data_IF_607411225312
#
_entry.id   IF_607411225312
#
_cell.length_a   1.000
_cell.length_b   1.000
_cell.length_c   1.000
_cell.angle_alpha   90.00
_cell.angle_beta   90.00
_cell.angle_gamma   90.00
#
_symmetry.space_group_name_H-M   'P 1'
#
loop_
_entity.id
_entity.type
_entity.pdbx_description
1 polymer ?
#
# COMPACT_ATOMS: atom_id res chain seq x y z
N UNK A 1 -19.58 5.69 15.38
CA UNK A 1 -18.81 4.83 16.62
C UNK A 1 -17.58 4.24 15.33
N UNK A 2 -16.59 3.88 15.94
CA UNK A 2 -15.45 3.63 15.72
C UNK A 2 -15.43 2.08 15.39
N UNK A 3 -14.99 1.53 14.61
CA UNK A 3 -14.24 -0.51 15.18
C UNK A 3 -13.33 -0.56 14.83
N UNK A 4 -12.47 -1.80 15.45
CA UNK A 4 -11.15 -2.34 15.58
C UNK A 4 -11.51 -3.77 14.90
N UNK A 5 -11.00 -4.25 13.66
CA UNK A 5 -11.13 -5.66 13.72
C UNK A 5 -10.52 -6.22 13.14
N UNK A 6 -9.67 -7.41 13.90
CA UNK A 6 -8.98 -8.42 13.93
C UNK A 6 -8.90 -9.50 13.14
N UNK A 7 -8.43 -9.62 11.39
CA UNK A 7 -8.53 -10.90 10.76
C UNK A 7 -7.31 -11.44 10.99
N UNK A 8 -7.01 -12.86 11.28
CA UNK A 8 -6.47 -13.79 10.88
C UNK A 8 -6.51 -14.24 9.71
N UNK A 9 -5.88 -14.35 8.86
CA UNK A 9 -5.64 -13.92 7.60
C UNK A 9 -5.11 -15.89 7.29
N UNK A 10 -5.79 -16.52 6.34
CA UNK A 10 -6.11 -17.86 5.92
C UNK A 10 -4.48 -17.74 4.76
N UNK A 11 -3.21 -18.06 5.62
CA UNK A 11 -2.00 -17.89 4.12
C UNK A 11 -2.42 -19.33 2.79
N UNK A 12 -3.26 -20.14 2.92
CA UNK A 12 -3.37 -20.95 1.95
C UNK A 12 -4.27 -20.74 0.95
N UNK A 13 -5.39 -19.23 1.23
CA UNK A 13 -6.31 -19.14 0.06
C UNK A 13 -5.44 -18.26 -0.77
N UNK A 14 -5.40 -18.19 -2.27
CA UNK A 14 -5.04 -17.39 -3.07
C UNK A 14 -5.61 -15.88 -3.36
N UNK A 15 -6.63 -15.31 -2.38
CA UNK A 15 -7.12 -14.42 -2.83
C UNK A 15 -6.16 -13.35 -1.39
N UNK A 16 -6.08 -13.84 -0.04
CA UNK A 16 -4.80 -13.82 0.85
C UNK A 16 -3.67 -13.39 0.02
N UNK A 17 -3.12 -14.36 -0.31
CA UNK A 17 -1.64 -14.29 -0.77
C UNK A 17 -1.61 -13.03 -2.07
N UNK A 18 -2.35 -13.09 -2.97
CA UNK A 18 -2.48 -12.06 -3.96
C UNK A 18 -2.59 -10.53 -3.55
N UNK A 19 -3.49 -10.40 -2.23
CA UNK A 19 -3.77 -9.35 -1.35
C UNK A 19 -2.43 -8.85 -0.83
N UNK A 20 -1.74 -9.89 0.08
CA UNK A 20 -0.47 -9.52 0.59
C UNK A 20 0.62 -9.15 0.05
N UNK A 21 0.73 -9.43 -1.39
CA UNK A 21 1.87 -8.74 -2.36
C UNK A 21 1.01 -8.36 -2.95
N UNK A 22 0.20 -7.36 -2.73
CA UNK A 22 -0.57 -6.26 -3.66
C UNK A 22 -1.65 -5.20 -2.62
N UNK A 23 -0.49 -4.45 -2.36
CA UNK A 23 -1.85 -2.98 -0.83
C UNK A 23 -2.45 -2.89 -1.76
N UNK A 24 -2.87 -2.58 -3.30
CA UNK A 24 -3.67 -1.76 -3.95
C UNK A 24 -4.44 -2.74 -4.07
N UNK A 25 -4.70 -4.32 -4.31
CA UNK A 25 -5.84 -5.35 -4.15
C UNK A 25 -6.45 -5.36 -3.10
N UNK A 26 -5.25 -5.59 -1.82
CA UNK A 26 -5.77 -5.97 -0.37
C UNK A 26 -6.93 -4.09 -0.35
N UNK A 27 -6.83 -3.24 -0.48
CA UNK A 27 -7.26 -2.06 -0.39
C UNK A 27 -8.39 -2.06 -1.35
N UNK A 28 -8.51 -2.49 -1.89
CA UNK A 28 -9.83 -2.98 -2.83
C UNK A 28 -11.03 -4.11 -2.07
N UNK A 29 -10.35 -5.27 -1.94
CA UNK A 29 -11.00 -6.02 -0.99
C UNK A 29 -11.67 -5.56 0.31
N UNK A 30 -10.72 -4.59 1.11
CA UNK A 30 -11.13 -4.29 2.41
C UNK A 30 -12.19 -2.74 1.94
N UNK A 31 -12.45 -2.53 1.44
CA UNK A 31 -13.10 -1.45 0.53
C UNK A 31 -14.86 -2.14 0.58
N UNK A 32 -14.50 -3.52 0.26
CA UNK A 32 -16.32 -4.08 0.69
C UNK A 32 -16.74 -3.99 2.22
N UNK A 33 -15.64 -3.78 3.40
CA UNK A 33 -16.42 -3.73 4.35
C UNK A 33 -16.81 -2.23 4.63
N UNK A 34 -16.91 -1.32 4.08
CA UNK A 34 -17.85 -0.40 4.12
C UNK A 34 -18.71 -0.17 3.35
N UNK A 35 -19.82 0.13 3.97
CA UNK A 35 -21.42 0.17 2.98
C UNK A 35 -21.17 1.13 2.00
N UNK A 36 -21.83 0.79 1.20
CA UNK A 36 -22.03 1.36 -0.41
C UNK A 36 -22.43 2.19 -0.14
N UNK A 37 -21.82 3.95 -0.01
CA UNK A 37 -21.89 5.32 -0.04
C UNK A 37 -21.95 5.93 -1.15
N UNK A 38 -22.99 6.53 -1.72
CA UNK A 38 -22.83 7.30 -2.87
C UNK A 38 -22.11 8.52 -2.49
N UNK A 39 -21.28 8.46 -2.42
CA UNK A 39 -20.06 9.74 -1.79
C UNK A 39 -19.15 10.17 -2.95
N UNK A 40 -18.79 11.44 -3.98
CA UNK A 40 -18.02 11.80 -4.34
C UNK A 40 -16.25 10.95 -3.58
N UNK A 41 -16.56 10.75 -2.37
CA UNK A 41 -15.03 10.17 -1.74
C UNK A 41 -15.22 9.41 -1.04
N UNK A 42 -15.50 8.29 -1.93
CA UNK A 42 -15.89 6.90 -0.79
C UNK A 42 -14.63 6.23 0.31
N UNK A 43 -13.08 6.74 -0.37
CA UNK A 43 -12.45 6.21 0.45
C UNK A 43 -12.68 7.09 1.93
N UNK A 44 -12.77 8.76 2.03
CA UNK A 44 -12.77 9.92 3.14
C UNK A 44 -13.98 9.25 4.00
N UNK A 45 -15.15 8.86 3.18
CA UNK A 45 -16.76 8.64 4.10
C UNK A 45 -16.42 7.56 4.44
N UNK A 46 -15.42 6.37 3.83
CA UNK A 46 -15.57 5.63 5.13
C UNK A 46 -14.41 5.14 5.95
N UNK A 47 -13.73 5.93 6.33
CA UNK A 47 -12.40 6.16 7.08
C UNK A 47 -12.04 4.75 7.49
N UNK A 48 -11.90 4.49 6.18
CA UNK A 48 -11.28 2.99 6.42
C UNK A 48 -9.70 2.93 6.28
N UNK A 49 -9.16 2.61 8.01
CA UNK A 49 -7.69 2.59 7.60
C UNK A 49 -6.99 0.90 7.91
N UNK A 50 -6.00 0.43 7.37
CA UNK A 50 -5.55 -0.71 8.13
C UNK A 50 -4.12 -0.96 8.24
N UNK A 51 -3.68 -1.71 8.68
CA UNK A 51 -2.44 -2.02 9.60
C UNK A 51 -2.07 -3.47 8.91
N UNK A 52 -1.26 -4.57 8.29
CA UNK A 52 -0.40 -5.54 8.52
C UNK A 52 0.15 -5.79 9.90
N UNK A 53 -0.01 -7.09 10.35
CA UNK A 53 1.12 -7.02 11.49
C UNK A 53 2.09 -8.15 10.93
N UNK A 54 3.39 -7.98 11.40
CA UNK A 54 4.34 -9.05 10.85
C UNK A 54 4.67 -10.29 12.11
N UNK A 55 4.49 -11.41 11.49
CA UNK A 55 4.33 -12.82 12.10
C UNK A 55 4.32 -13.90 11.79
N UNK A 56 4.34 -14.94 12.41
CA UNK A 56 4.10 -16.15 11.82
C UNK A 56 3.14 -16.21 10.94
N UNK A 57 2.04 -15.77 11.18
CA UNK A 57 0.83 -15.92 10.92
C UNK A 57 0.28 -14.26 10.46
N UNK A 58 -0.42 -14.18 9.33
CA UNK A 58 -0.36 -12.89 8.16
C UNK A 58 -1.59 -12.46 9.45
N UNK A 59 -1.68 -11.61 10.26
CA UNK A 59 -2.68 -10.67 10.37
C UNK A 59 -2.83 -9.68 10.15
N UNK A 60 -4.26 -9.21 10.02
CA UNK A 60 -4.65 -8.05 9.20
C UNK A 60 -5.59 -6.78 10.56
N UNK A 61 -5.44 -6.03 10.56
CA UNK A 61 -5.71 -4.93 11.94
C UNK A 61 -6.61 -4.18 10.66
N UNK A 62 -7.64 -3.45 10.70
CA UNK A 62 -8.85 -2.77 9.92
C UNK A 62 -9.69 -1.94 11.43
N UNK A 63 -9.34 -0.66 10.74
CA UNK A 63 -10.12 0.47 11.85
C UNK A 63 -11.05 1.20 10.39
N UNK A 64 -12.54 1.12 10.88
CA UNK A 64 -13.44 1.98 10.15
C UNK A 64 -14.14 2.60 11.01
N UNK A 65 -15.18 3.80 10.37
CA UNK A 65 -15.54 4.73 11.22
C UNK A 65 -17.08 4.58 11.21
N UNK A 66 -17.44 2.65 11.14
CA UNK A 66 -18.54 2.48 10.96
C UNK A 66 -18.60 0.72 11.27
N UNK A 67 -19.42 0.35 11.40
CA UNK A 67 -19.52 -1.34 11.75
C UNK A 67 -19.38 -2.13 11.01
N UNK A 68 -18.34 -2.92 10.53
CA UNK A 68 -17.79 -3.74 9.10
C UNK A 68 -18.84 -4.43 8.43
N UNK A 69 -19.08 -4.42 7.24
CA UNK A 69 -19.37 -6.17 6.78
C UNK A 69 -18.70 -7.45 6.74
N UNK A 70 -18.75 -8.39 7.24
CA UNK A 70 -17.47 -9.18 7.28
C UNK A 70 -17.87 -10.44 6.35
N UNK A 71 -18.97 -10.36 6.03
CA UNK A 71 -19.26 -11.05 5.20
C UNK A 71 -18.90 -10.88 3.37
N UNK A 72 -19.04 -9.59 3.51
CA UNK A 72 -17.86 -9.29 2.15
C UNK A 72 -16.83 -9.42 1.31
N UNK A 73 -15.83 -10.10 2.95
CA UNK A 73 -14.76 -10.93 2.45
C UNK A 73 -14.84 -11.79 1.88
N UNK A 74 -14.07 -12.47 0.96
CA UNK A 74 -13.86 -13.74 -0.04
C UNK A 74 -14.29 -15.08 1.38
N UNK A 75 -14.69 -16.00 0.18
CA UNK A 75 -14.95 -17.25 1.39
C UNK A 75 -13.41 -17.69 1.94
N UNK A 76 -13.25 -18.11 2.98
CA UNK A 76 -11.59 -18.69 3.76
C UNK A 76 -11.04 -17.59 4.00
N UNK A 77 -11.13 -16.56 3.43
CA UNK A 77 -10.51 -15.36 3.69
C UNK A 77 -9.42 -15.32 5.10
N UNK A 78 -10.14 -15.85 6.14
CA UNK A 78 -9.33 -16.21 7.70
C UNK A 78 -10.55 -15.35 8.90
N UNK A 79 -10.42 -15.28 10.03
CA UNK A 79 -10.92 -15.66 11.09
C UNK A 79 -11.45 -13.98 11.82
N UNK A 80 -11.93 -13.12 11.46
CA UNK A 80 -12.08 -11.85 12.18
C UNK A 80 -12.77 -11.70 13.10
N UNK A 81 -12.13 -10.67 14.31
CA UNK A 81 -12.76 -10.49 15.40
C UNK A 81 -13.29 -9.14 15.43
N UNK A 82 -14.25 -8.14 15.31
CA UNK A 82 -14.94 -6.51 16.00
C UNK A 82 -14.62 -6.19 17.48
N UNK A 83 -14.58 -5.45 17.71
CA UNK A 83 -14.27 -4.69 18.87
C UNK A 83 -15.13 -3.11 18.65
N UNK A 84 -15.58 -2.60 19.24
CA UNK A 84 -15.71 -1.01 19.65
C UNK A 84 -14.61 -0.44 20.15
N UNK A 85 -13.85 0.47 19.61
CA UNK A 85 -12.86 1.31 19.74
C UNK A 85 -13.23 2.66 20.61
N UNK A 86 -14.82 3.16 20.34
CA UNK A 86 -14.95 4.25 20.65
C UNK A 86 -14.97 4.17 22.31
N UNK A 87 -15.27 3.68 22.87
CA UNK A 87 -15.35 3.41 24.60
C UNK A 87 -13.60 4.04 24.91
N UNK A 88 -12.88 3.38 23.95
CA UNK A 88 -11.12 3.43 24.58
C UNK A 88 -10.64 4.68 23.80
N UNK A 89 -10.87 5.33 22.69
CA UNK A 89 -10.72 6.58 21.89
C UNK A 89 -11.26 7.69 23.37
N UNK A 90 -12.79 7.95 23.81
CA UNK A 90 -13.36 8.40 24.84
C UNK A 90 -12.72 8.27 26.13
N UNK A 91 -11.74 7.83 26.36
CA UNK A 91 -11.12 7.87 27.52
C UNK A 91 -9.56 8.03 27.24
N UNK A 92 -9.47 8.90 25.99
CA UNK A 92 -7.96 9.45 26.20
C UNK A 92 -8.39 11.10 26.27
N UNK A 93 -7.60 11.33 27.70
CA UNK A 93 -7.74 12.49 27.94
C UNK A 93 -6.07 13.58 28.18
N UNK A 94 -6.20 14.61 28.12
CA UNK A 94 -4.64 15.19 27.90
C UNK A 94 -4.22 14.69 29.19
N UNK A 95 -2.73 15.09 28.76
CA UNK A 95 -1.61 14.25 30.11
C UNK A 95 -1.65 12.45 29.85
N UNK A 96 -2.77 11.86 29.42
CA UNK A 96 -2.48 10.09 29.70
C UNK A 96 -1.36 9.58 28.77
N UNK A 97 -0.63 8.66 29.25
CA UNK A 97 0.34 8.20 29.07
C UNK A 97 -0.50 7.17 27.57
N UNK A 98 -0.19 6.87 26.55
CA UNK A 98 -0.38 5.59 26.02
C UNK A 98 0.37 4.89 25.20
N UNK A 99 0.94 3.46 24.74
CA UNK A 99 1.27 2.87 23.84
C UNK A 99 0.31 2.98 22.85
N UNK A 100 1.14 3.56 21.60
CA UNK A 100 0.62 3.65 19.90
C UNK A 100 1.62 2.48 19.20
N UNK A 101 1.20 2.38 18.12
CA UNK A 101 1.88 2.15 16.61
C UNK A 101 0.99 2.79 15.81
N UNK A 102 2.35 3.25 14.72
CA UNK A 102 1.65 3.97 13.47
C UNK A 102 2.76 3.45 12.21
N UNK A 103 2.00 3.18 11.16
CA UNK A 103 2.80 3.26 9.99
C UNK A 103 2.41 3.97 8.82
N UNK A 104 3.64 5.34 8.56
CA UNK A 104 4.03 6.02 7.74
C UNK A 104 4.82 6.06 6.49
N UNK A 105 4.70 7.47 5.88
CA UNK A 105 5.45 7.55 5.16
C UNK A 105 5.88 8.62 5.40
N UNK A 106 7.00 8.60 6.03
CA UNK A 106 7.62 9.63 5.74
C UNK A 106 8.05 10.70 4.95
N UNK A 107 7.70 12.12 4.59
CA UNK A 107 8.17 12.59 3.25
C UNK A 107 8.11 13.96 3.36
N UNK A 108 9.25 14.82 3.04
CA UNK A 108 9.31 16.38 2.48
C UNK A 108 9.22 16.76 1.14
N UNK A 109 8.86 17.78 0.55
CA UNK A 109 8.50 18.41 -0.16
C UNK A 109 9.97 19.39 -0.28
N UNK A 110 10.88 19.01 -1.26
CA UNK A 110 12.42 19.75 -1.36
C UNK A 110 11.89 20.44 -2.59
N UNK A 111 12.74 21.93 -2.49
CA UNK A 111 12.49 22.52 -3.63
C UNK A 111 13.49 22.40 -4.69
N UNK A 112 13.12 21.27 -6.07
CA UNK A 112 13.83 21.08 -6.68
C UNK A 112 14.37 22.11 -7.68
N UNK A 113 15.34 22.82 -7.29
CA UNK A 113 15.95 23.82 -8.71
C UNK A 113 14.60 24.93 -9.46
N UNK A 114 14.37 24.47 -10.34
CA UNK A 114 13.44 24.93 -10.91
C UNK A 114 11.72 23.93 -10.85
N UNK A 115 10.96 24.00 -9.49
CA UNK A 115 10.06 23.64 -9.44
C UNK A 115 8.69 23.94 -10.37
N UNK A 116 7.95 22.94 -11.44
CA UNK A 116 7.00 22.82 -12.00
C UNK A 116 5.79 23.55 -11.38
N UNK A 117 5.08 24.75 -11.97
CA UNK A 117 4.14 25.51 -11.77
C UNK A 117 2.82 24.38 -11.77
N UNK A 118 2.21 24.83 -10.62
CA UNK A 118 0.95 23.79 -10.73
C UNK A 118 -0.29 25.00 -11.80
N UNK A 119 -0.78 23.81 -12.37
CA UNK A 119 -1.45 24.62 -13.26
C UNK A 119 -2.16 25.94 -13.03
N UNK A 120 -3.14 24.92 -12.13
CA UNK A 120 -4.31 25.61 -10.99
C UNK A 120 -3.92 27.17 -10.06
N UNK A 121 -2.84 26.49 -9.14
CA UNK A 121 -2.67 27.26 -8.09
C UNK A 121 -1.64 28.13 -8.19
N UNK A 122 -0.70 28.09 -9.27
CA UNK A 122 0.48 28.73 -9.49
C UNK A 122 1.20 28.26 -8.15
N UNK A 123 1.26 27.79 -7.43
CA UNK A 123 2.56 27.05 -6.23
C UNK A 123 3.42 26.01 -7.00
N UNK A 124 4.95 26.68 -6.24
CA UNK A 124 5.60 25.61 -7.01
C UNK A 124 5.36 24.46 -5.87
N UNK A 125 5.38 23.16 -6.46
CA UNK A 125 5.64 22.01 -5.82
C UNK A 125 6.48 21.12 -5.97
N UNK A 126 7.73 21.32 -4.70
CA UNK A 126 9.03 20.67 -4.46
C UNK A 126 8.87 19.16 -4.63
N UNK A 127 9.83 18.81 -5.42
CA UNK A 127 10.13 17.42 -5.16
C UNK A 127 9.92 16.31 -3.88
N UNK A 128 9.05 15.44 -3.51
CA UNK A 128 8.48 14.51 -2.71
C UNK A 128 9.83 13.65 -2.41
N UNK A 129 10.90 13.84 -1.43
CA UNK A 129 11.83 13.10 -1.05
C UNK A 129 11.20 12.19 0.33
N UNK A 130 11.53 10.93 0.32
CA UNK A 130 11.47 10.09 1.19
C UNK A 130 12.34 10.54 2.72
N UNK A 131 12.08 10.08 3.67
CA UNK A 131 12.98 10.86 5.03
C UNK A 131 13.03 9.39 5.24
N UNK A 132 14.54 9.01 5.85
CA UNK A 132 14.71 7.72 6.56
C UNK A 132 15.35 8.16 7.81
N UNK A 133 15.73 6.78 8.56
CA UNK A 133 16.52 7.31 9.85
C UNK A 133 15.98 8.39 10.74
N UNK A 134 16.89 8.90 11.56
CA UNK A 134 16.39 10.31 12.13
C UNK A 134 15.81 10.98 11.40
N UNK A 135 16.10 11.55 10.48
CA UNK A 135 15.29 12.76 9.76
C UNK A 135 13.62 12.24 10.16
N UNK A 136 12.98 10.53 9.50
CA UNK A 136 11.96 10.27 10.14
C UNK A 136 11.41 10.22 11.07
N UNK A 137 12.21 9.67 11.89
CA UNK A 137 11.78 9.90 13.83
C UNK A 137 11.79 11.61 14.23
N UNK A 138 12.40 12.77 13.43
CA UNK A 138 12.14 13.70 13.55
C UNK A 138 10.93 14.53 13.21
N UNK A 139 10.55 13.67 11.67
CA UNK A 139 9.40 13.97 11.11
C UNK A 139 8.24 13.70 11.79
N UNK A 140 8.42 12.38 11.98
CA UNK A 140 6.73 12.03 13.43
C UNK A 140 7.13 12.72 14.25
N UNK A 141 7.81 13.10 15.31
CA UNK A 141 8.14 13.96 17.19
C UNK A 141 6.97 15.16 16.11
N UNK A 142 7.57 16.05 15.13
CA UNK A 142 7.30 17.23 14.75
C UNK A 142 5.41 17.16 14.06
N UNK A 143 4.92 15.93 13.42
CA UNK A 143 3.82 15.48 13.37
C UNK A 143 2.48 15.92 14.46
N UNK A 144 3.34 14.67 15.83
CA UNK A 144 2.90 14.55 16.65
C UNK A 144 2.89 15.15 17.79
N UNK A 145 3.90 16.36 17.90
CA UNK A 145 3.39 17.89 18.35
C UNK A 145 2.51 18.53 17.79
N UNK A 146 2.48 18.40 16.49
CA UNK A 146 1.17 19.61 15.93
C UNK A 146 -0.04 19.38 15.91
N UNK A 147 -0.40 17.91 16.59
CA UNK A 147 -2.22 17.58 17.11
C UNK A 147 -2.30 17.67 18.39
N UNK A 148 -0.99 17.98 19.06
CA UNK A 148 -0.68 17.62 20.70
C UNK A 148 -0.65 16.29 21.51
N UNK A 149 0.32 15.55 20.74
CA UNK A 149 0.66 14.16 21.28
C UNK A 149 2.21 14.64 21.08
N UNK A 150 2.47 14.03 22.75
CA UNK A 150 3.77 13.73 23.20
C UNK A 150 4.89 12.81 23.07
N UNK A 151 5.35 12.66 22.06
CA UNK A 151 5.98 11.25 22.33
C UNK A 151 7.12 10.98 23.14
N UNK A 152 6.87 10.08 24.45
CA UNK A 152 8.26 9.84 25.41
C UNK A 152 9.02 8.86 25.13
N UNK A 153 8.21 8.22 24.24
CA UNK A 153 9.54 6.99 23.50
C UNK A 153 8.93 6.92 22.21
N UNK A 154 10.21 7.10 21.05
CA UNK A 154 9.73 6.93 19.91
C UNK A 154 11.71 5.33 19.02
N UNK A 155 10.23 4.61 18.71
CA UNK A 155 11.22 3.43 18.28
C UNK A 155 10.58 3.47 16.94
N UNK A 156 11.67 3.10 15.70
CA UNK A 156 11.80 2.95 14.31
C UNK A 156 11.63 2.28 13.78
N UNK A 157 10.92 1.10 12.77
CA UNK A 157 11.39 0.04 12.63
C UNK A 157 11.06 -0.02 10.86
N UNK A 158 11.98 0.19 9.97
CA UNK A 158 11.85 0.43 8.50
C UNK A 158 10.87 -0.44 8.01
N UNK A 159 10.39 -0.15 7.58
CA UNK A 159 9.15 -1.03 6.82
C UNK A 159 9.00 -1.04 5.39
N UNK A 160 9.69 -2.28 4.97
CA UNK A 160 9.68 -1.65 2.80
C UNK A 160 7.88 -1.33 2.58
N UNK A 161 7.67 -1.03 1.81
CA UNK A 161 6.61 -1.15 1.23
C UNK A 161 6.45 -1.95 0.57
N UNK A 162 5.69 -2.65 0.15
CA UNK A 162 5.39 -3.71 -0.79
C UNK A 162 5.04 -3.44 -2.65
N UNK A 163 6.11 -3.02 -3.24
CA UNK A 163 6.15 -2.69 -4.02
C UNK A 163 5.12 -3.27 -5.22
N UNK A 164 3.71 -2.67 -5.24
CA UNK A 164 2.88 -2.80 -6.41
C UNK A 164 3.64 -3.44 -7.96
N UNK A 165 3.57 -4.62 -8.36
CA UNK A 165 3.91 -5.20 -8.90
C UNK A 165 3.23 -4.25 -10.07
N UNK A 166 3.64 -3.45 -11.12
CA UNK A 166 3.48 -2.82 -12.17
C UNK A 166 3.61 -3.82 -13.12
N UNK A 167 2.77 -4.60 -13.77
CA UNK A 167 2.46 -5.13 -14.77
C UNK A 167 2.56 -4.64 -15.71
N UNK A 168 3.82 -4.99 -16.81
CA UNK A 168 4.11 -4.17 -17.98
C UNK A 168 3.49 -5.05 -18.92
N UNK A 169 2.32 -4.55 -18.86
CA UNK A 169 1.91 -5.31 -20.47
C UNK A 169 2.48 -4.49 -21.50
N UNK A 170 3.58 -5.03 -21.85
CA UNK A 170 3.78 -4.57 -23.42
C UNK A 170 2.95 -4.99 -24.45
N UNK A 171 2.61 -4.61 -24.94
CA UNK A 171 2.21 -5.22 -26.30
C UNK A 171 3.10 -5.38 -27.36
N UNK A 172 2.79 -7.32 -27.52
CA UNK A 172 3.59 -7.82 -28.13
C UNK A 172 3.00 -7.27 -29.98
N UNK A 173 3.91 -6.06 -30.78
CA UNK A 173 3.61 -6.26 -32.00
C UNK A 173 4.32 -7.31 -32.68
N UNK A 174 3.14 -8.22 -33.01
CA UNK A 174 3.81 -9.37 -34.00
C UNK A 174 3.64 -9.24 -35.35
N UNK A 175 4.92 -8.70 -35.86
CA UNK A 175 5.00 -8.12 -37.51
C UNK A 175 5.65 -9.27 -37.70
N UNK A 176 5.46 -10.08 -39.11
CA UNK A 176 6.42 -11.48 -40.08
C UNK A 176 7.22 -10.96 -40.25
N UNK A 177 8.39 -11.43 -39.80
CA UNK A 177 9.59 -10.85 -41.11
C UNK A 177 10.15 -12.98 -41.28
N UNK A 178 9.88 -13.26 -42.79
CA UNK A 178 10.62 -13.96 -43.37
C UNK A 178 11.79 -13.72 -43.20
N UNK A 179 12.48 -15.62 -43.51
CA UNK A 179 14.20 -15.82 -43.84
C UNK A 179 14.15 -16.75 -44.50
N UNK A 180 14.49 -16.75 -45.28
CA UNK A 180 14.67 -18.18 -46.35
C UNK A 180 16.12 -18.29 -45.90
N UNK A 181 16.34 -19.59 -45.67
CA UNK A 181 17.88 -20.44 -45.29
C UNK A 181 18.48 -21.31 -47.02
N UNK A 182 19.82 -20.88 -47.13
CA UNK A 182 20.25 -21.83 -48.09
C UNK A 182 20.91 -22.62 -47.78
N UNK A 183 20.56 -23.92 -48.68
CA UNK A 183 21.57 -24.99 -48.05
C UNK A 183 23.47 -25.15 -48.70
N UNK A 184 24.25 -26.22 -48.34
CA UNK A 184 25.22 -25.96 -47.84
C UNK A 184 26.16 -26.45 -49.44
N UNK A 185 27.11 -26.29 -49.81
CA UNK A 185 27.75 -26.59 -50.90
C UNK A 185 28.52 -28.10 -51.44
N UNK A 186 28.34 -28.82 -52.38
CA UNK A 186 29.31 -29.89 -52.65
C UNK A 186 30.20 -29.40 -53.64
N UNK A 187 31.57 -30.74 -54.25
CA UNK A 187 32.44 -30.18 -55.16
C UNK A 187 32.82 -30.77 -56.04
N UNK A 188 33.12 -30.02 -57.29
CA UNK A 188 33.75 -30.25 -58.51
C UNK A 188 34.39 -31.83 -58.85
N UNK A 189 33.87 -32.05 -60.11
CA UNK A 189 35.51 -32.79 -60.24
C UNK A 189 35.91 -32.10 -62.25
N UNK A 190 36.98 -31.80 -62.48
CA UNK A 190 37.63 -31.44 -63.65
C UNK A 190 37.50 -32.98 -64.82
N UNK A 191 38.74 -32.43 -66.05
CA UNK A 191 38.38 -31.97 -67.04
C UNK A 191 38.41 -32.45 -68.26
N UNK A 192 38.34 -31.62 -69.93
CA UNK A 192 38.84 -30.94 -70.81
C UNK A 192 38.37 -32.45 -71.99
N UNK A 193 38.80 -32.64 -73.10
CA UNK A 193 39.44 -31.30 -73.78
C UNK A 193 38.21 -30.13 -74.47
#
# INVERSE_FOLDING_TARGET
>A
MTSLTRIALNPHNRAVRADLADVDSLHKTLMRLAPDHNSPTPRAAAGLLFRTESGPDPTLLVQTAHVPDLSALPADYGTARTVDLTPLLNSLTAGRTVRYRITAAPTVARSAGNPTRHPVTGKRRGKITHLTGDDAITWWQTRAQAVGLQPATVSGLPRPFPRTRVTRTSPTSSSPSSTASPASPTPPPSPTP
#
